data_IF_234824830698
#
_entry.id   IF_234824830698
#
_cell.length_a   1.000
_cell.length_b   1.000
_cell.length_c   1.000
_cell.angle_alpha   90.00
_cell.angle_beta   90.00
_cell.angle_gamma   90.00
#
_symmetry.space_group_name_H-M   'P 1'
#
loop_
_entity.id
_entity.type
_entity.pdbx_description
1 polymer ?
#
# COMPACT_ATOMS: atom_id res chain seq x y z
N UNK A 1 -5.27 -10.78 -16.45
CA UNK A 1 -3.36 -10.31 -16.21
C UNK A 1 -3.43 -8.94 -15.27
N UNK A 2 -3.72 -7.87 -15.65
CA UNK A 2 -3.17 -6.81 -14.41
C UNK A 2 -4.20 -7.08 -12.80
N UNK A 3 -5.26 -7.96 -12.98
CA UNK A 3 -5.90 -7.98 -11.98
C UNK A 3 -5.40 -8.68 -10.94
N UNK A 4 -4.99 -9.64 -11.42
CA UNK A 4 -4.44 -11.16 -10.54
C UNK A 4 -2.99 -10.88 -9.54
N UNK A 5 -2.22 -9.82 -10.83
CA UNK A 5 -0.59 -9.48 -10.40
C UNK A 5 -1.00 -8.39 -9.04
N UNK A 6 -2.15 -7.91 -9.09
CA UNK A 6 -2.51 -6.63 -8.05
C UNK A 6 -2.73 -7.61 -6.73
N UNK A 7 -3.28 -8.47 -6.67
CA UNK A 7 -4.02 -9.07 -5.30
C UNK A 7 -2.96 -10.01 -5.03
N UNK A 8 -2.13 -10.39 -6.20
CA UNK A 8 -1.08 -11.09 -5.61
C UNK A 8 0.53 -10.50 -5.19
N UNK A 9 0.78 -9.17 -5.90
CA UNK A 9 1.76 -8.47 -5.13
C UNK A 9 1.00 -7.72 -3.40
N UNK A 10 -0.14 -7.81 -3.27
CA UNK A 10 -0.82 -7.41 -2.02
C UNK A 10 -0.88 -8.46 -1.51
N UNK A 11 -0.62 -9.65 -1.60
CA UNK A 11 -0.77 -10.51 -0.49
C UNK A 11 0.93 -10.76 -0.66
N UNK A 12 1.78 -10.78 -1.44
CA UNK A 12 3.05 -11.12 -0.92
C UNK A 12 3.51 -9.81 -0.27
N UNK A 13 2.93 -8.53 -0.39
CA UNK A 13 3.47 -7.77 0.43
C UNK A 13 2.87 -7.89 1.93
N UNK A 14 1.55 -8.22 2.10
CA UNK A 14 1.28 -8.59 3.58
C UNK A 14 1.72 -9.57 3.96
N UNK A 15 2.25 -10.90 3.90
CA UNK A 15 3.05 -11.95 4.11
C UNK A 15 4.35 -11.72 4.42
N UNK A 16 5.20 -11.09 3.34
CA UNK A 16 6.74 -11.48 2.75
C UNK A 16 7.52 -10.08 2.69
N UNK A 17 6.85 -8.93 3.09
CA UNK A 17 7.45 -7.64 2.84
C UNK A 17 9.17 -7.57 3.41
N UNK A 18 9.34 -8.48 4.11
CA UNK A 18 10.50 -8.65 4.89
C UNK A 18 11.52 -9.03 3.88
N UNK A 19 11.08 -10.23 2.97
CA UNK A 19 11.88 -10.98 1.65
C UNK A 19 11.81 -10.56 0.81
N UNK A 20 11.53 -9.57 0.31
CA UNK A 20 11.34 -8.06 -0.94
C UNK A 20 12.48 -7.77 -1.18
N UNK A 21 13.65 -8.67 -2.27
CA UNK A 21 15.01 -8.21 -2.83
C UNK A 21 14.85 -6.88 -3.88
N UNK A 22 13.83 -6.29 -3.86
CA UNK A 22 14.30 -5.21 -5.30
C UNK A 22 13.62 -5.85 -6.38
N UNK A 23 13.07 -6.80 -6.72
CA UNK A 23 12.86 -7.50 -8.20
C UNK A 23 11.06 -8.33 -7.97
N UNK A 24 10.20 -7.52 -8.59
CA UNK A 24 8.80 -8.48 -8.05
C UNK A 24 8.86 -9.67 -8.97
N UNK A 25 9.22 -9.74 -9.73
CA UNK A 25 9.09 -11.25 -10.66
C UNK A 25 9.14 -12.46 -9.91
N UNK A 26 11.03 -12.68 -9.36
CA UNK A 26 11.04 -13.18 -8.62
C UNK A 26 10.30 -13.54 -7.23
N UNK A 27 9.70 -12.12 -6.44
CA UNK A 27 8.90 -12.05 -5.32
C UNK A 27 7.45 -13.05 -5.75
N UNK A 28 7.24 -12.54 -6.35
CA UNK A 28 5.76 -12.74 -6.89
C UNK A 28 6.19 -14.52 -7.24
N UNK A 29 7.08 -15.31 -7.72
CA UNK A 29 7.01 -16.64 -8.21
C UNK A 29 7.54 -17.29 -6.91
N UNK A 30 8.24 -16.72 -6.24
CA UNK A 30 8.44 -17.22 -4.55
C UNK A 30 7.27 -17.13 -3.82
N UNK A 31 6.45 -16.44 -3.59
CA UNK A 31 4.98 -16.04 -3.40
C UNK A 31 4.31 -17.28 -3.19
N UNK A 32 4.03 -17.42 -4.82
CA UNK A 32 3.10 -18.29 -5.00
C UNK A 32 3.87 -19.97 -4.90
N UNK A 33 5.05 -19.98 -4.97
CA UNK A 33 5.96 -21.70 -4.37
C UNK A 33 5.96 -21.65 -2.53
N UNK A 34 5.62 -20.96 -1.95
CA UNK A 34 5.67 -20.72 -0.45
C UNK A 34 4.20 -21.32 -0.25
N UNK A 35 3.03 -20.51 -1.39
CA UNK A 35 1.81 -20.71 -0.40
C UNK A 35 0.98 -22.03 -1.34
N UNK A 36 1.82 -22.16 -2.33
CA UNK A 36 1.09 -23.58 -3.03
C UNK A 36 1.62 -25.25 -2.27
N UNK A 37 3.04 -24.57 -1.53
CA UNK A 37 3.65 -25.77 -0.44
C UNK A 37 2.65 -25.92 1.08
N UNK A 38 2.08 -24.78 1.18
CA UNK A 38 1.70 -24.52 2.69
C UNK A 38 -0.02 -24.59 2.28
N UNK A 39 -0.68 -24.59 1.40
CA UNK A 39 -2.24 -24.51 0.95
C UNK A 39 -3.13 -24.91 2.04
N UNK A 40 -2.77 -26.08 1.95
CA UNK A 40 -3.74 -26.71 2.96
C UNK A 40 -4.03 -26.24 4.41
N UNK A 41 -2.77 -25.13 4.70
CA UNK A 41 -2.50 -24.81 6.25
C UNK A 41 -2.72 -23.48 5.86
N UNK A 42 -2.59 -22.94 4.64
CA UNK A 42 -2.23 -20.92 4.52
C UNK A 42 -4.18 -20.76 3.92
N UNK A 43 -4.92 -21.39 3.48
CA UNK A 43 -5.78 -21.14 2.56
C UNK A 43 -6.65 -20.29 3.06
N UNK A 44 -7.38 -20.50 4.35
CA UNK A 44 -8.17 -19.52 5.23
C UNK A 44 -7.40 -17.93 6.11
N UNK A 45 -6.63 -18.44 6.09
CA UNK A 45 -5.59 -17.02 5.99
C UNK A 45 -5.64 -15.96 4.34
N UNK A 46 -4.97 -17.16 3.69
CA UNK A 46 -5.17 -16.73 2.02
C UNK A 46 -6.70 -15.44 1.54
N UNK A 47 -7.47 -16.68 2.12
CA UNK A 47 -8.99 -16.22 1.78
C UNK A 47 -9.94 -15.45 2.61
N UNK A 48 -8.98 -15.27 3.86
CA UNK A 48 -8.97 -13.85 4.96
C UNK A 48 -8.58 -12.04 4.40
N UNK A 49 -7.54 -12.79 4.14
CA UNK A 49 -6.68 -11.77 3.47
C UNK A 49 -6.80 -11.06 1.74
N UNK A 50 -7.87 -11.70 1.02
CA UNK A 50 -8.33 -11.44 -0.38
C UNK A 50 -9.65 -10.75 0.30
N UNK A 51 -10.33 -10.79 1.15
CA UNK A 51 -11.44 -10.41 1.52
C UNK A 51 -11.02 -8.77 2.52
N UNK A 52 -9.93 -8.74 3.37
CA UNK A 52 -9.04 -7.51 3.35
C UNK A 52 -9.01 -6.46 2.65
N UNK A 53 -8.19 -7.15 1.15
CA UNK A 53 -7.64 -6.18 -0.15
C UNK A 53 -9.38 -6.03 -0.75
N UNK A 54 -10.94 -6.57 -0.80
CA UNK A 54 -11.59 -6.16 -1.39
C UNK A 54 -12.59 -5.08 -0.39
N UNK A 55 -12.03 -4.90 0.91
CA UNK A 55 -12.80 -3.94 1.97
C UNK A 55 -11.41 -2.60 1.33
N UNK A 56 -10.35 -3.04 1.38
CA UNK A 56 -9.37 -1.72 1.69
C UNK A 56 -9.79 -1.12 -0.01
N UNK A 57 -9.91 -1.85 -1.33
CA UNK A 57 -10.51 -0.98 -2.40
C UNK A 57 -11.37 -0.19 -2.37
N UNK A 58 -12.31 -0.93 -1.65
CA UNK A 58 -13.76 -0.20 -1.20
C UNK A 58 -13.75 1.48 -0.25
N UNK A 59 -12.71 0.80 0.54
CA UNK A 59 -11.99 2.50 1.34
C UNK A 59 -11.59 3.59 0.22
N UNK A 60 -10.32 2.88 -0.38
CA UNK A 60 -9.44 3.52 -0.94
C UNK A 60 -10.68 4.23 -2.06
N UNK A 61 -11.45 3.61 -2.77
CA UNK A 61 -12.23 4.43 -3.24
C UNK A 61 -13.62 5.55 -2.72
N UNK A 62 -13.77 4.86 -1.32
CA UNK A 62 -14.78 6.04 -0.85
C UNK A 62 -13.97 7.29 -0.08
N UNK A 63 -12.60 7.01 0.11
CA UNK A 63 -11.88 8.12 0.34
C UNK A 63 -11.71 9.35 -0.65
N UNK A 64 -11.41 8.71 -2.14
CA UNK A 64 -10.62 9.71 -3.25
C UNK A 64 -11.53 9.46 -4.23
N UNK A 65 -12.53 8.66 -4.18
CA UNK A 65 -13.38 8.94 -5.32
C UNK A 65 -12.91 7.29 -6.28
N UNK A 66 -13.78 7.16 -6.91
CA UNK A 66 -13.75 5.99 -8.31
C UNK A 66 -13.15 6.28 -9.52
N UNK A 67 -12.91 7.87 -9.50
CA UNK A 67 -12.47 8.53 -10.96
C UNK A 67 -10.68 8.13 -10.15
N UNK A 68 -10.75 8.68 -8.82
CA UNK A 68 -9.25 8.78 -8.88
C UNK A 68 -8.50 8.38 -7.90
N UNK A 69 -8.80 6.86 -7.62
CA UNK A 69 -8.17 6.15 -6.49
C UNK A 69 -7.10 5.55 -7.32
N UNK A 70 -5.63 5.78 -6.77
CA UNK A 70 -4.49 4.82 -7.33
C UNK A 70 -4.03 6.19 -8.36
N UNK A 71 -4.32 7.46 -8.11
CA UNK A 71 -3.89 8.79 -9.01
C UNK A 71 -3.04 9.73 -8.00
N UNK A 72 -1.93 9.92 -8.54
CA UNK A 72 -1.02 11.22 -8.01
C UNK A 72 -2.24 12.44 -7.53
N UNK A 73 -2.26 13.41 -6.91
CA UNK A 73 -2.78 14.79 -6.72
C UNK A 73 -1.59 15.74 -7.61
N UNK A 74 -2.27 16.41 -8.77
CA UNK A 74 -1.21 17.57 -9.11
C UNK A 74 -1.63 19.09 -8.76
N UNK A 75 -0.86 19.71 -7.54
CA UNK A 75 -1.21 21.06 -7.14
C UNK A 75 -1.50 21.67 -7.91
N UNK A 76 0.11 22.59 -8.89
CA UNK A 76 -0.19 23.20 -9.71
C UNK A 76 -1.38 23.02 -10.78
N UNK A 77 -2.31 22.07 -11.12
CA UNK A 77 -3.13 22.30 -11.60
C UNK A 77 -4.45 21.75 -10.95
N UNK A 78 -4.40 22.15 -9.86
CA UNK A 78 -6.00 21.14 -8.47
C UNK A 78 -6.54 20.18 -9.09
N UNK A 79 -5.75 19.20 -9.86
CA UNK A 79 -6.64 17.91 -10.18
C UNK A 79 -5.45 16.45 -10.09
N UNK A 80 -6.33 15.63 -9.89
CA UNK A 80 -5.30 14.47 -10.14
C UNK A 80 -5.04 13.84 -11.28
N UNK A 81 -4.07 13.32 -11.25
CA UNK A 81 -3.41 12.93 -12.47
C UNK A 81 -3.64 11.80 -13.59
N UNK A 82 -4.40 12.15 -15.02
CA UNK A 82 -4.87 11.28 -15.62
C UNK A 82 -4.62 10.00 -15.53
N UNK A 83 -3.13 9.43 -15.18
CA UNK A 83 -2.67 8.08 -15.33
C UNK A 83 -2.68 7.39 -14.08
N UNK A 84 -3.40 5.83 -13.97
CA UNK A 84 -3.51 5.41 -12.93
C UNK A 84 -1.92 4.76 -12.32
N UNK A 85 -2.02 4.70 -11.20
CA UNK A 85 -0.32 4.75 -10.47
C UNK A 85 -0.53 3.50 -9.33
N UNK A 86 -0.15 1.85 -10.01
CA UNK A 86 -0.54 0.86 -9.30
C UNK A 86 0.72 0.50 -7.81
N UNK A 87 1.93 0.92 -8.29
CA UNK A 87 2.76 1.49 -7.08
C UNK A 87 1.91 2.34 -6.00
N UNK A 88 1.05 3.39 -6.12
CA UNK A 88 0.16 4.29 -5.18
C UNK A 88 -0.71 3.49 -4.58
N UNK A 89 -1.24 2.97 -5.57
CA UNK A 89 -2.56 2.47 -5.20
C UNK A 89 -2.27 1.10 -4.06
N UNK A 90 -0.93 0.10 -4.59
CA UNK A 90 -0.41 -0.63 -3.61
C UNK A 90 -0.38 -0.13 -2.14
N UNK A 91 0.16 1.08 -2.00
CA UNK A 91 0.59 1.57 -0.84
C UNK A 91 -0.52 2.08 0.00
N UNK A 92 -1.91 2.52 -0.83
CA UNK A 92 -2.91 2.78 0.19
C UNK A 92 -3.50 0.88 0.70
N UNK A 93 -3.31 0.50 -0.67
CA UNK A 93 -3.95 -1.03 -0.17
C UNK A 93 -3.11 -1.43 0.99
N UNK A 94 -2.18 -1.30 1.29
CA UNK A 94 -1.46 -1.70 2.21
C UNK A 94 -1.25 -1.85 3.78
N UNK A 95 -2.17 -0.48 3.35
CA UNK A 95 -2.83 0.10 4.99
C UNK A 95 -4.22 -0.24 5.48
N UNK A 96 -4.74 0.26 4.04
CA UNK A 96 -6.13 0.22 4.70
C UNK A 96 -6.42 -1.49 4.76
N UNK A 97 -6.06 -2.25 4.14
CA UNK A 97 -6.43 -3.71 4.47
C UNK A 97 -6.23 -3.99 6.14
N UNK A 98 -5.41 -3.32 7.10
CA UNK A 98 -5.68 -3.65 8.47
C UNK A 98 -6.92 -2.94 8.87
N UNK A 99 -7.11 -4.10 9.96
CA UNK A 99 -8.35 -3.85 10.61
C UNK A 99 -8.59 -2.70 11.19
N UNK A 100 -7.51 -2.39 11.80
CA UNK A 100 -7.94 -0.98 13.15
C UNK A 100 -7.89 0.23 12.08
N UNK A 101 -6.58 0.31 11.07
CA UNK A 101 -6.30 1.17 10.11
C UNK A 101 -7.96 1.16 9.66
N UNK A 102 -7.99 0.53 8.78
CA UNK A 102 -8.77 0.67 7.79
C UNK A 102 -10.21 1.59 8.40
N UNK A 103 -11.08 1.02 9.67
CA UNK A 103 -11.43 1.34 10.75
C UNK A 103 -11.87 2.74 11.05
N UNK A 104 -10.51 2.96 11.79
CA UNK A 104 -9.70 4.31 11.85
C UNK A 104 -9.59 5.59 10.48
N UNK A 105 -9.71 4.72 9.15
CA UNK A 105 -9.75 5.63 8.33
C UNK A 105 -11.36 5.96 7.60
N UNK A 106 -12.21 5.02 8.28
CA UNK A 106 -13.55 4.95 8.05
C UNK A 106 -14.26 6.11 9.02
N UNK A 107 -13.73 5.98 9.96
CA UNK A 107 -14.13 6.72 11.56
C UNK A 107 -14.04 8.62 10.87
N UNK A 108 -12.57 8.45 10.69
CA UNK A 108 -12.10 10.07 10.24
C UNK A 108 -12.17 10.60 8.83
N UNK A 109 -12.71 9.50 7.88
CA UNK A 109 -13.35 10.00 6.59
C UNK A 109 -12.97 10.33 5.62
N UNK A 110 -13.15 10.72 4.63
CA UNK A 110 -12.54 11.20 3.41
C UNK A 110 -12.05 12.80 3.64
N UNK A 111 -13.02 13.49 4.68
CA UNK A 111 -12.50 14.97 4.61
C UNK A 111 -11.57 15.13 5.26
N UNK A 112 -10.24 14.01 5.94
CA UNK A 112 -9.72 14.74 6.55
C UNK A 112 -8.67 13.75 5.58
N UNK A 113 -8.74 12.62 5.36
CA UNK A 113 -7.68 11.69 4.99
C UNK A 113 -7.60 12.45 3.52
N UNK A 114 -8.49 12.76 2.64
CA UNK A 114 -7.45 13.25 1.01
C UNK A 114 -7.06 14.48 1.07
N UNK A 115 -7.25 15.26 2.00
CA UNK A 115 -5.97 16.66 1.94
C UNK A 115 -5.15 16.27 2.76
N UNK A 116 -4.97 15.21 3.39
CA UNK A 116 -3.44 15.02 4.02
C UNK A 116 -2.87 13.86 2.73
N UNK A 117 -3.64 13.14 2.05
CA UNK A 117 -2.71 12.87 0.74
C UNK A 117 -2.38 13.55 0.07
N UNK A 118 -3.13 14.73 -0.58
CA UNK A 118 -3.04 15.86 -1.17
C UNK A 118 -1.93 16.48 -0.59
N UNK A 119 -1.61 16.97 0.66
CA UNK A 119 -0.36 17.73 0.95
C UNK A 119 0.92 16.92 0.91
N UNK A 120 0.69 15.60 1.11
CA UNK A 120 1.60 14.77 1.00
C UNK A 120 1.87 14.54 -0.52
N UNK A 121 1.39 14.59 -1.35
CA UNK A 121 1.84 14.60 -3.18
C UNK A 121 2.46 15.96 -3.23
N UNK A 122 1.94 17.15 -2.87
CA UNK A 122 2.02 18.40 -3.16
C UNK A 122 3.60 18.62 -2.46
N UNK A 123 4.14 18.37 -0.93
CA UNK A 123 4.94 18.72 -0.59
C UNK A 123 6.21 17.84 -0.07
N UNK A 124 5.33 16.38 -0.60
CA UNK A 124 6.84 15.31 -0.64
C UNK A 124 7.16 15.27 -2.27
N UNK A 125 8.40 16.43 -2.81
CA UNK A 125 8.83 15.28 -4.04
C UNK A 125 9.44 13.73 -3.64
N UNK A 126 10.10 13.19 -2.73
CA UNK A 126 10.29 11.72 -2.45
C UNK A 126 9.12 10.74 -2.52
N UNK A 127 8.32 11.02 -1.95
CA UNK A 127 6.62 10.19 -2.22
C UNK A 127 6.35 10.39 -3.68
N UNK A 128 6.26 11.07 -4.49
CA UNK A 128 5.88 11.35 -5.52
C UNK A 128 7.07 10.71 -6.55
N UNK A 129 7.84 11.19 -6.22
CA UNK A 129 9.22 10.25 -7.35
C UNK A 129 8.76 8.35 -6.69
N UNK A 130 9.06 8.42 -5.57
CA UNK A 130 8.86 6.72 -5.18
C UNK A 130 7.80 6.24 -5.67
N UNK A 131 6.61 6.50 -5.60
CA UNK A 131 5.42 6.01 -6.22
C UNK A 131 5.20 6.33 -8.09
N UNK A 132 6.19 7.30 -8.63
CA UNK A 132 6.19 7.14 -9.54
C UNK A 132 7.37 5.98 -10.38
N UNK A 133 8.59 5.56 -9.30
CA UNK A 133 9.46 4.73 -10.22
C UNK A 133 8.83 3.55 -10.12
N UNK A 134 9.76 2.28 -10.75
CA UNK A 134 9.28 1.34 -11.00
C UNK A 134 9.41 0.23 -9.34
N UNK A 135 8.55 -0.62 -9.37
CA UNK A 135 8.90 -1.44 -8.29
C UNK A 135 9.39 -2.20 -8.20
N UNK A 136 10.69 -2.21 -8.62
CA UNK A 136 12.20 -2.83 -8.62
C UNK A 136 13.31 -2.45 -7.97
N UNK A 137 12.69 -1.91 -6.49
CA UNK A 137 13.82 -0.91 -5.96
C UNK A 137 13.32 -0.64 -4.49
N UNK A 138 14.72 -1.52 -3.46
CA UNK A 138 14.18 -1.44 -2.20
C UNK A 138 14.08 -0.01 -1.56
N UNK A 139 14.67 0.91 -2.25
CA UNK A 139 14.39 1.76 -1.61
C UNK A 139 13.38 2.77 -1.40
N UNK A 140 12.71 2.69 -2.97
CA UNK A 140 11.76 3.53 -3.14
C UNK A 140 10.54 2.44 -2.46
N UNK A 141 10.52 1.53 -2.11
CA UNK A 141 9.59 0.72 -2.13
C UNK A 141 9.13 1.23 -0.51
N UNK A 142 10.53 1.03 0.42
CA UNK A 142 11.01 1.67 1.13
C UNK A 142 10.19 3.36 1.90
N UNK A 143 9.92 3.80 0.64
CA UNK A 143 10.40 5.64 0.96
C UNK A 143 8.68 5.71 0.83
N UNK A 144 7.87 4.91 -0.19
CA UNK A 144 6.07 5.51 -0.05
C UNK A 144 5.53 4.74 0.64
N UNK A 145 6.12 3.38 1.16
CA UNK A 145 5.33 3.10 2.60
C UNK A 145 5.65 4.13 3.86
N UNK A 146 7.11 4.13 4.08
CA UNK A 146 7.01 5.03 4.83
C UNK A 146 6.56 6.32 5.28
N UNK A 147 6.65 7.57 4.08
CA UNK A 147 6.18 8.51 4.06
C UNK A 147 4.60 8.63 3.88
N UNK A 148 3.80 8.13 3.04
CA UNK A 148 2.28 7.61 3.26
C UNK A 148 1.88 7.03 5.10
N UNK A 149 2.52 6.24 5.50
CA UNK A 149 1.92 5.41 6.85
C UNK A 149 2.27 6.65 7.90
N UNK A 150 3.46 8.05 7.35
CA UNK A 150 3.80 8.51 8.28
C UNK A 150 2.88 9.69 8.60
N UNK A 151 2.36 9.91 7.16
CA UNK A 151 1.24 11.50 7.00
C UNK A 151 -0.56 10.35 7.23
N UNK A 152 -0.13 9.26 7.54
CA UNK A 152 -1.60 7.95 8.24
C UNK A 152 -1.46 8.65 9.54
N UNK A 153 -0.34 7.99 10.36
CA UNK A 153 -0.31 7.83 11.94
C UNK A 153 -0.94 9.27 12.52
N UNK A 154 0.10 10.45 11.34
CA UNK A 154 -1.08 11.85 11.92
C UNK A 154 -1.85 12.18 11.63
N UNK A 155 -2.99 11.79 10.82
CA UNK A 155 -3.96 11.98 10.70
C UNK A 155 -4.97 11.25 11.03
N UNK A 156 -5.04 10.25 11.64
CA UNK A 156 -5.41 8.90 12.47
C UNK A 156 -5.30 9.43 13.98
N UNK A 157 -3.92 9.84 14.21
CA UNK A 157 -3.55 9.88 15.78
C UNK A 157 -3.92 8.34 16.24
N UNK A 158 -3.50 7.63 15.54
CA UNK A 158 -3.19 6.28 16.28
C UNK A 158 -1.61 6.06 15.68
N UNK A 159 -1.10 5.03 16.67
CA UNK A 159 0.28 4.74 16.46
C UNK A 159 -0.13 3.36 15.94
N UNK A 160 1.14 2.65 14.85
CA UNK A 160 1.16 1.19 14.49
C UNK A 160 2.98 1.37 13.78
N UNK A 161 3.02 0.50 13.20
CA UNK A 161 4.93 0.43 13.27
C UNK A 161 4.75 0.46 11.68
N UNK A 162 5.86 1.09 10.96
CA UNK A 162 6.07 1.36 9.48
C UNK A 162 7.26 0.33 9.28
N UNK A 163 7.45 0.13 8.01
CA UNK A 163 8.23 -1.05 7.58
C UNK A 163 9.72 0.32 7.27
N UNK A 164 10.47 -0.05 8.22
CA UNK A 164 12.07 0.24 8.14
C UNK A 164 12.81 -0.14 7.19
N UNK A 165 13.87 0.50 6.71
CA UNK A 165 14.77 0.03 5.78
C UNK A 165 16.39 0.05 6.38
N UNK A 166 16.86 -1.49 6.96
CA UNK A 166 18.24 -1.20 7.34
C UNK A 166 19.28 -2.60 6.96
N UNK A 167 19.75 -1.78 6.48
CA UNK A 167 21.10 -2.54 5.58
C UNK A 167 20.44 -2.54 4.06
N UNK A 168 19.68 -2.33 3.41
CA UNK A 168 18.79 -2.03 2.01
C UNK A 168 17.66 -3.45 2.28
N UNK A 169 17.61 -3.72 3.37
CA UNK A 169 16.72 -4.49 3.83
C UNK A 169 15.42 -3.86 4.20
N UNK A 170 13.91 -4.49 3.58
CA UNK A 170 12.69 -3.68 4.59
C UNK A 170 12.89 -4.70 5.81
N UNK A 171 12.36 -4.03 6.89
CA UNK A 171 11.85 -4.74 8.08
C UNK A 171 10.82 -4.53 8.62
N UNK A 172 9.48 -5.63 8.83
CA UNK A 172 8.82 -5.40 9.02
C UNK A 172 7.90 -6.59 10.01
N UNK A 173 7.45 -6.12 11.04
CA UNK A 173 6.74 -6.78 11.88
C UNK A 173 4.97 -7.37 11.96
N UNK A 174 4.39 -6.37 11.26
CA UNK A 174 3.03 -6.48 11.13
C UNK A 174 2.94 -5.21 11.86
N UNK A 175 1.41 -4.51 12.13
CA UNK A 175 0.93 -2.98 12.40
C UNK A 175 0.92 -2.99 14.23
N UNK A 176 0.57 -4.01 14.77
CA UNK A 176 1.28 -4.16 15.80
C UNK A 176 1.82 -5.07 16.27
#
# INVERSE_FOLDING_TARGET
MRDNQLILKYIAFQYLLPEYRGNLKPFLDETCKRFNKTWDKDQDNIEETMQKFEEAVKLTIEVFGKDNFGRIWLNDKNKYERKRNLSLLDTMLFYFSDAVIGERVQEVGKVKIEPAFKTLCSSSTDFTESVKSSTNTIPNTHRRLALWGDALRKVLEIDFQIPELIDNRLVFSGFR
#
